data_IF_711742806727
#
_entry.id   IF_711742806727
#
_cell.length_a   1.000
_cell.length_b   1.000
_cell.length_c   1.000
_cell.angle_alpha   90.00
_cell.angle_beta   90.00
_cell.angle_gamma   90.00
#
_symmetry.space_group_name_H-M   'P 1'
#
loop_
_entity.id
_entity.type
_entity.pdbx_description
1 polymer ?
#
# COMPACT_ATOMS: atom_id res chain seq x y z
N UNK A 1 7.41 22.90 2.83
CA UNK A 1 6.26 22.21 4.09
C UNK A 1 6.53 20.82 3.61
N UNK A 2 5.93 20.38 5.24
CA UNK A 2 5.61 18.82 5.10
C UNK A 2 4.93 18.35 4.21
N UNK A 3 4.43 17.34 3.84
CA UNK A 3 3.27 16.76 3.56
C UNK A 3 2.71 16.03 5.05
N UNK A 4 1.23 15.89 4.61
CA UNK A 4 0.31 15.34 5.36
C UNK A 4 -0.06 14.25 4.57
N UNK A 5 0.16 13.16 5.72
CA UNK A 5 0.13 11.20 5.28
C UNK A 5 -1.58 11.42 5.44
N UNK A 6 -2.52 10.70 4.61
CA UNK A 6 -3.25 10.46 4.77
C UNK A 6 -3.58 8.39 5.00
N UNK A 7 -4.40 7.72 5.55
CA UNK A 7 -4.42 6.64 5.44
C UNK A 7 -5.95 6.16 4.85
N UNK A 8 -6.52 5.27 3.95
CA UNK A 8 -7.17 5.22 3.28
C UNK A 8 -8.20 4.14 4.42
N UNK A 9 -9.63 4.04 4.49
CA UNK A 9 -9.92 2.86 5.05
C UNK A 9 -9.76 1.45 4.63
N UNK A 10 -8.92 1.33 3.62
CA UNK A 10 -8.56 -0.20 3.32
C UNK A 10 -7.24 -0.26 3.53
N UNK A 11 -6.52 0.94 3.59
CA UNK A 11 -4.76 0.51 4.08
C UNK A 11 -4.95 -0.16 5.52
N UNK A 12 -5.72 1.06 6.30
CA UNK A 12 -6.21 0.35 7.87
C UNK A 12 -6.22 -0.35 8.01
N UNK A 13 -7.46 -1.20 7.49
CA UNK A 13 -7.89 -2.64 7.19
C UNK A 13 -6.65 -3.14 6.82
N UNK A 14 -5.71 -3.16 6.18
CA UNK A 14 -4.34 -4.32 5.75
C UNK A 14 -3.81 -4.11 7.04
N UNK A 15 -3.51 -3.20 7.11
CA UNK A 15 -2.52 -3.14 8.67
C UNK A 15 -3.50 -3.91 9.81
N UNK A 16 -4.15 -3.72 9.88
CA UNK A 16 -5.08 -4.52 11.31
C UNK A 16 -5.02 -6.28 10.66
N UNK A 17 -4.93 -6.37 9.00
CA UNK A 17 -5.04 -7.87 8.90
C UNK A 17 -4.05 -8.24 9.07
N UNK A 18 -2.66 -7.40 8.83
CA UNK A 18 -1.29 -7.83 9.12
C UNK A 18 -0.86 -8.33 10.42
N UNK A 19 -1.25 -6.99 11.62
CA UNK A 19 -1.40 -7.74 13.02
C UNK A 19 -2.12 -8.61 12.94
N UNK A 20 -3.16 -9.26 12.83
CA UNK A 20 -4.50 -10.55 13.44
C UNK A 20 -3.38 -11.12 12.57
N UNK A 21 -3.08 -11.55 11.22
CA UNK A 21 -2.58 -12.84 11.02
C UNK A 21 -1.01 -13.00 12.00
N UNK A 22 -0.07 -12.22 12.01
CA UNK A 22 1.00 -12.43 13.09
C UNK A 22 0.43 -12.88 14.03
N UNK A 23 -0.15 -12.22 14.80
CA UNK A 23 -0.51 -12.52 16.27
C UNK A 23 -2.02 -13.99 16.42
N UNK A 24 -2.27 -14.25 15.80
CA UNK A 24 -3.63 -14.78 15.94
C UNK A 24 -3.03 -16.67 14.91
N UNK A 25 -2.68 -16.22 13.72
CA UNK A 25 -2.15 -17.50 12.92
C UNK A 25 -0.68 -17.61 13.45
N UNK A 26 -0.11 -16.94 13.33
CA UNK A 26 1.99 -17.17 13.64
C UNK A 26 2.10 -16.94 15.38
N UNK A 27 0.96 -17.01 16.48
CA UNK A 27 1.33 -16.24 17.86
C UNK A 27 2.65 -15.75 18.30
N UNK A 28 2.29 -14.32 17.67
CA UNK A 28 3.79 -13.74 17.39
C UNK A 28 3.74 -12.45 17.70
N UNK A 29 2.88 -11.77 18.88
CA UNK A 29 3.01 -10.35 18.94
C UNK A 29 3.82 -9.56 18.86
N UNK A 30 5.37 -9.99 18.92
CA UNK A 30 6.27 -9.38 18.78
C UNK A 30 6.99 -8.86 17.59
N UNK A 31 7.02 -9.87 17.07
CA UNK A 31 6.77 -9.89 15.20
C UNK A 31 5.91 -8.86 14.80
N UNK A 32 4.43 -9.15 15.07
CA UNK A 32 3.50 -8.22 14.35
C UNK A 32 3.81 -6.81 14.77
N UNK A 33 4.69 -6.12 15.98
CA UNK A 33 4.58 -5.07 16.43
C UNK A 33 5.85 -4.62 15.41
N UNK A 34 7.17 -5.37 15.55
CA UNK A 34 7.81 -4.98 14.53
C UNK A 34 7.84 -4.91 13.27
N UNK A 35 6.83 -5.52 12.77
CA UNK A 35 6.16 -5.56 11.32
C UNK A 35 5.84 -3.95 11.09
N UNK A 36 4.72 -3.83 11.81
CA UNK A 36 3.89 -2.59 11.85
C UNK A 36 4.74 -1.43 12.06
N UNK A 37 5.65 -1.41 13.29
CA UNK A 37 6.50 -0.19 13.02
C UNK A 37 7.52 -0.11 12.04
N UNK A 38 7.51 -1.12 11.26
CA UNK A 38 8.57 -0.79 9.98
C UNK A 38 7.90 -0.06 9.24
N UNK A 39 7.04 -0.51 9.07
CA UNK A 39 5.73 0.23 7.74
C UNK A 39 5.74 1.43 8.35
N UNK A 40 5.36 1.76 9.44
CA UNK A 40 4.90 3.13 9.60
C UNK A 40 5.99 4.11 9.50
N UNK A 41 7.12 3.75 10.08
CA UNK A 41 8.74 4.21 10.34
C UNK A 41 9.12 4.41 8.47
N UNK A 42 9.06 3.31 7.90
CA UNK A 42 9.22 3.65 6.59
C UNK A 42 8.50 4.70 5.31
N UNK A 43 7.03 5.10 6.05
CA UNK A 43 5.94 5.57 5.78
C UNK A 43 6.59 7.37 5.95
N UNK A 44 6.91 7.19 7.25
CA UNK A 44 7.32 8.72 7.62
C UNK A 44 8.26 9.54 7.03
N UNK A 45 9.36 8.86 6.42
CA UNK A 45 9.47 10.36 5.22
C UNK A 45 9.56 10.76 4.26
N UNK A 46 8.06 10.50 4.02
CA UNK A 46 7.00 10.73 2.78
C UNK A 46 6.93 12.11 3.42
N UNK A 47 6.55 12.53 4.24
CA UNK A 47 6.23 13.76 4.83
C UNK A 47 7.38 15.17 4.06
N UNK A 48 8.81 14.56 3.84
CA UNK A 48 9.50 15.05 3.33
C UNK A 48 9.76 15.07 1.59
N UNK A 49 9.62 13.71 1.26
CA UNK A 49 10.00 13.08 0.20
C UNK A 49 9.27 12.66 -0.16
N UNK A 50 7.91 12.79 -0.32
CA UNK A 50 6.66 12.11 -1.31
C UNK A 50 6.88 11.85 -2.79
N UNK A 51 8.11 12.07 -3.33
CA UNK A 51 8.42 10.68 -4.22
C UNK A 51 9.33 9.80 -4.06
N UNK A 52 9.86 9.65 -3.42
CA UNK A 52 10.94 8.26 -3.33
C UNK A 52 10.51 7.28 -3.21
N UNK A 53 9.51 7.01 -3.74
CA UNK A 53 8.58 5.81 -3.85
C UNK A 53 9.13 5.06 -5.52
N UNK A 54 8.93 3.92 -5.69
CA UNK A 54 8.82 3.41 -6.92
C UNK A 54 8.10 3.68 -7.66
N UNK A 55 7.58 4.23 -8.92
CA UNK A 55 6.81 4.33 -9.72
C UNK A 55 5.97 2.99 -9.96
N UNK A 56 4.87 2.63 -10.12
CA UNK A 56 4.35 1.15 -10.05
C UNK A 56 4.22 1.12 -11.79
N UNK A 57 4.02 2.22 -12.50
CA UNK A 57 4.27 1.98 -14.02
C UNK A 57 5.81 1.68 -14.95
N UNK A 58 6.92 1.67 -13.27
CA UNK A 58 8.02 1.14 -13.71
C UNK A 58 8.44 -0.42 -14.00
N UNK A 59 7.27 -1.25 -13.17
CA UNK A 59 7.27 -2.16 -13.37
C UNK A 59 6.14 -2.84 -13.91
N UNK A 60 4.99 -2.26 -13.99
CA UNK A 60 3.45 -2.33 -14.54
C UNK A 60 3.43 -1.83 -16.11
N UNK A 61 2.99 -2.17 -17.24
CA UNK A 61 2.36 -1.12 -18.05
C UNK A 61 1.09 -0.76 -17.93
N UNK A 62 0.96 -0.27 -17.26
CA UNK A 62 -0.32 0.74 -16.57
C UNK A 62 0.05 1.92 -16.41
N UNK A 63 -0.75 2.81 -17.29
CA UNK A 63 -1.27 4.08 -16.84
C UNK A 63 -1.86 4.35 -15.39
N UNK A 64 -1.09 4.65 -14.20
CA UNK A 64 -1.14 4.97 -13.36
C UNK A 64 -0.11 6.16 -12.00
N UNK A 65 -0.88 6.03 -11.58
CA UNK A 65 0.11 7.43 -10.76
C UNK A 65 0.37 7.03 -9.02
N UNK A 66 0.45 5.59 -8.78
CA UNK A 66 1.00 5.30 -8.16
C UNK A 66 2.04 4.75 -7.92
N UNK A 67 3.00 4.96 -6.74
CA UNK A 67 4.03 4.62 -6.53
C UNK A 67 4.16 3.74 -5.41
N UNK A 68 5.59 3.25 -4.82
CA UNK A 68 5.56 2.27 -3.88
C UNK A 68 6.52 2.02 -3.54
N UNK A 69 6.65 1.88 -1.51
CA UNK A 69 7.46 1.33 -1.28
C UNK A 69 7.88 0.08 -0.91
N UNK A 70 8.61 -1.13 -0.55
CA UNK A 70 9.08 -2.08 -0.51
C UNK A 70 9.19 -2.09 1.00
N UNK A 71 8.92 -2.93 1.87
CA UNK A 71 9.19 -3.04 3.51
C UNK A 71 9.29 -4.50 3.72
N UNK A 72 10.62 -5.37 3.76
CA UNK A 72 10.38 -6.92 4.38
C UNK A 72 9.57 -7.73 3.24
N UNK A 73 8.61 -8.27 3.46
CA UNK A 73 7.43 -8.44 2.08
C UNK A 73 6.40 -7.74 2.01
N UNK A 74 6.23 -6.97 2.43
CA UNK A 74 5.20 -5.98 2.07
C UNK A 74 5.36 -5.00 1.40
N UNK A 75 4.12 -4.24 0.90
CA UNK A 75 4.33 -3.51 0.13
C UNK A 75 3.33 -2.29 0.11
N UNK A 76 3.49 -0.88 0.40
CA UNK A 76 3.01 0.53 1.32
C UNK A 76 3.01 0.86 -0.67
N UNK A 77 1.91 0.65 -1.11
CA UNK A 77 0.65 1.74 -2.58
C UNK A 77 0.41 3.03 -2.09
N UNK A 78 1.05 4.25 -2.61
CA UNK A 78 0.30 5.28 -2.32
C UNK A 78 0.36 6.11 -3.75
N UNK A 79 -0.32 7.42 -3.48
CA UNK A 79 -0.52 7.99 -4.30
C UNK A 79 0.34 9.66 -3.77
N UNK A 80 0.24 10.87 -4.56
CA UNK A 80 1.14 12.16 -4.26
C UNK A 80 0.18 13.04 -5.28
N UNK A 81 -0.56 13.99 -4.19
CA UNK A 81 -1.77 14.90 -4.78
C UNK A 81 -1.18 16.10 -4.12
N UNK A 82 -0.97 17.34 -4.65
CA UNK A 82 -0.52 18.43 -4.34
C UNK A 82 0.73 18.32 -3.43
N UNK A 83 0.77 18.83 -2.11
CA UNK A 83 1.28 18.76 -0.74
C UNK A 83 0.99 17.61 0.19
N UNK A 84 -0.08 16.41 -0.52
CA UNK A 84 -0.40 15.63 0.46
C UNK A 84 0.33 13.75 -0.33
N UNK A 85 0.17 12.98 0.77
CA UNK A 85 0.33 11.92 0.82
C UNK A 85 -0.28 11.12 0.82
N UNK A 86 -1.21 10.30 0.08
CA UNK A 86 -2.33 9.10 0.26
C UNK A 86 -1.57 7.86 0.01
N UNK A 87 -1.86 7.21 1.21
CA UNK A 87 -1.68 5.92 1.07
C UNK A 87 -2.86 5.22 1.42
N UNK A 88 -2.92 3.98 0.43
CA UNK A 88 -3.92 3.31 -0.82
C UNK A 88 -4.38 2.41 -0.21
N UNK A 89 -3.14 1.37 -0.05
CA UNK A 89 -3.29 0.43 0.57
C UNK A 89 -1.91 -0.45 1.15
N UNK A 90 -1.61 -1.38 1.80
CA UNK A 90 -0.52 -2.11 2.46
C UNK A 90 -0.73 -3.42 2.14
N UNK A 91 -0.26 -4.24 1.14
CA UNK A 91 -0.03 -5.57 0.40
C UNK A 91 0.95 -6.53 0.83
N UNK A 92 0.53 -7.53 0.88
CA UNK A 92 1.68 -8.97 0.85
C UNK A 92 2.45 -8.63 -0.37
N UNK A 93 3.65 -8.28 -0.48
CA UNK A 93 4.45 -8.10 -2.15
C UNK A 93 4.23 -9.42 -3.00
N UNK A 94 3.94 -10.36 -2.52
CA UNK A 94 4.15 -11.82 -3.17
C UNK A 94 2.57 -12.54 -3.62
N UNK A 95 1.52 -11.60 -3.00
CA UNK A 95 -0.10 -11.66 -3.49
C UNK A 95 0.12 -11.24 -5.02
N UNK A 96 -1.14 -11.06 -5.60
CA UNK A 96 -1.95 -10.54 -6.71
C UNK A 96 -2.31 -9.66 -6.35
N UNK A 97 -1.31 -8.30 -6.06
CA UNK A 97 -1.59 -6.79 -5.43
C UNK A 97 -2.23 -6.39 -6.89
N UNK A 98 -1.77 -6.13 -8.30
CA UNK A 98 -2.44 -5.93 -9.04
C UNK A 98 -4.16 -5.89 -9.38
N UNK A 99 -4.43 -7.35 -9.28
CA UNK A 99 -6.28 -7.45 -8.93
C UNK A 99 -6.87 -6.81 -7.85
N UNK A 100 -5.60 -6.45 -6.79
CA UNK A 100 -6.26 -5.82 -5.38
C UNK A 100 -6.20 -4.01 -5.81
N UNK A 101 -5.41 -3.63 -6.70
CA UNK A 101 -5.22 -2.29 -6.73
C UNK A 101 -6.37 -2.16 -7.79
N UNK A 102 -6.42 -2.93 -8.84
CA UNK A 102 -7.00 -2.26 -10.03
C UNK A 102 -8.61 -2.90 -10.45
N UNK A 103 -9.21 -3.71 -8.94
CA UNK A 103 -10.19 -4.30 -8.84
C UNK A 103 -11.38 -3.41 -9.74
N UNK A 104 -11.49 -2.44 -9.50
CA UNK A 104 -12.98 -1.79 -10.19
C UNK A 104 -12.37 -1.35 -11.71
N UNK A 105 -11.21 -1.31 -12.18
CA UNK A 105 -11.41 -0.84 -13.71
C UNK A 105 -11.46 -2.30 -14.49
N UNK A 106 -11.18 -3.73 -13.64
CA UNK A 106 -10.94 -4.99 -14.33
C UNK A 106 -12.59 -5.29 -14.20
N UNK A 107 -13.42 -4.42 -13.56
CA UNK A 107 -14.96 -4.80 -13.82
C UNK A 107 -15.73 -4.32 -14.58
N UNK A 108 -14.93 -2.87 -15.29
CA UNK A 108 -15.43 -2.15 -16.49
C UNK A 108 -15.76 -3.27 -17.87
N UNK A 109 -14.79 -4.22 -18.12
CA UNK A 109 -14.61 -4.51 -19.35
C UNK A 109 -15.63 -6.09 -19.40
N UNK A 110 -16.55 -6.36 -18.12
CA UNK A 110 -17.38 -7.63 -18.40
C UNK A 110 -18.82 -7.11 -18.68
N UNK A 111 -19.01 -5.61 -18.95
CA UNK A 111 -20.83 -5.52 -18.66
C UNK A 111 -20.97 -4.88 -20.36
N UNK A 112 -20.09 -4.94 -21.17
CA UNK A 112 -20.42 -4.56 -22.43
C UNK A 112 -20.52 -5.89 -23.40
N UNK A 113 -21.31 -6.31 -23.23
CA UNK A 113 -21.70 -7.84 -24.18
C UNK A 113 -23.09 -8.17 -23.74
N UNK A 114 -24.00 -7.85 -23.79
CA UNK A 114 -25.80 -8.04 -23.69
C UNK A 114 -25.94 -7.53 -24.96
#
# INVERSE_FOLDING_TARGET
>A
MKNKIHYSPESRRDLDDIWDYIVSELQNRSAAERVINRIIDAVDPLKNFAEMGTPLSSIADIGTDYRFLIIGNYMVFYRVQGNDVYIDRVLYGRSDYMSVLFKDLLREETTEQK
#
